data_IF_030747348911
#
_entry.id   IF_030747348911
#
_cell.length_a   1.000
_cell.length_b   1.000
_cell.length_c   1.000
_cell.angle_alpha   90.00
_cell.angle_beta   90.00
_cell.angle_gamma   90.00
#
_symmetry.space_group_name_H-M   'P 1'
#
loop_
_entity.id
_entity.type
_entity.pdbx_description
1 polymer ?
#
# COMPACT_ATOMS: atom_id res chain seq x y z
N UNK A 1 6.03 12.80 -13.37
CA UNK A 1 5.41 11.39 -13.66
C UNK A 1 5.12 11.14 -11.75
N UNK A 2 4.30 10.26 -11.28
CA UNK A 2 3.38 10.56 -9.99
C UNK A 2 4.49 9.02 -9.25
N UNK A 3 3.87 9.37 -8.08
CA UNK A 3 4.53 8.38 -7.17
C UNK A 3 3.95 6.95 -7.58
N UNK A 4 5.01 5.86 -6.84
CA UNK A 4 4.60 4.30 -7.87
C UNK A 4 4.52 4.35 -8.43
N UNK A 5 4.47 5.22 -9.65
CA UNK A 5 4.54 5.23 -10.93
C UNK A 5 3.33 5.42 -11.81
N UNK A 6 2.15 5.57 -10.86
CA UNK A 6 0.84 5.55 -11.00
C UNK A 6 -0.28 6.06 -10.39
N UNK A 7 -0.96 7.06 -10.60
CA UNK A 7 -1.90 7.62 -10.41
C UNK A 7 -2.56 6.95 -9.01
N UNK A 8 -2.67 6.07 -8.49
CA UNK A 8 -3.26 5.37 -7.84
C UNK A 8 -2.66 5.55 -5.92
N UNK A 9 -1.56 6.33 -5.87
CA UNK A 9 -1.18 6.99 -4.97
C UNK A 9 -2.18 8.04 -4.19
N UNK A 10 -2.46 8.98 -5.47
CA UNK A 10 -3.84 10.11 -5.08
C UNK A 10 -4.60 9.39 -4.40
N UNK A 11 -5.38 8.36 -4.50
CA UNK A 11 -6.56 7.45 -4.18
C UNK A 11 -5.92 7.03 -3.12
N UNK A 12 -4.97 5.85 -2.61
CA UNK A 12 -4.57 5.72 -1.59
C UNK A 12 -4.50 6.26 -0.73
N UNK A 13 -3.79 7.80 -0.60
CA UNK A 13 -3.29 8.43 0.49
C UNK A 13 -4.48 8.84 0.89
N UNK A 14 -5.54 9.58 0.17
CA UNK A 14 -6.29 10.59 0.13
C UNK A 14 -7.21 9.44 1.43
N UNK A 15 -8.22 8.19 0.51
CA UNK A 15 -8.63 7.46 1.93
C UNK A 15 -7.99 7.86 2.88
N UNK A 16 -6.14 6.64 3.18
CA UNK A 16 -6.23 6.30 4.19
C UNK A 16 -5.96 8.01 5.35
N UNK A 17 -6.00 8.98 4.67
CA UNK A 17 -5.51 10.26 5.21
C UNK A 17 -6.41 10.50 6.17
N UNK A 18 -7.70 10.12 5.60
CA UNK A 18 -9.30 10.32 6.22
C UNK A 18 -9.72 9.17 7.40
N UNK A 19 -8.85 8.10 7.33
CA UNK A 19 -9.26 7.53 8.95
C UNK A 19 -9.24 8.42 10.20
N UNK A 20 -10.24 7.85 11.22
CA UNK A 20 -9.61 8.53 12.28
C UNK A 20 -8.72 7.77 13.19
N UNK A 21 -7.95 8.71 14.05
CA UNK A 21 -6.43 8.18 14.65
C UNK A 21 -6.54 6.64 15.25
N UNK A 22 -7.70 6.11 15.67
CA UNK A 22 -7.81 4.83 16.20
C UNK A 22 -7.83 3.54 15.08
N UNK A 23 -8.44 4.07 13.94
CA UNK A 23 -8.80 3.16 12.72
C UNK A 23 -6.90 3.11 12.03
N UNK A 24 -6.69 4.52 11.96
CA UNK A 24 -5.07 4.49 11.13
C UNK A 24 -4.40 3.55 11.76
N UNK A 25 -4.49 4.02 13.14
CA UNK A 25 -2.93 3.05 14.48
C UNK A 25 -3.12 1.47 14.33
N UNK A 26 -4.40 1.26 13.59
CA UNK A 26 -4.96 -0.47 13.76
C UNK A 26 -3.92 -0.95 12.34
N UNK A 27 -3.59 -0.32 11.72
CA UNK A 27 -3.13 -0.10 10.27
C UNK A 27 -4.29 -0.70 9.29
N UNK A 28 -4.18 -0.49 7.64
CA UNK A 28 -4.28 -0.77 6.61
C UNK A 28 -4.33 -2.26 5.80
N UNK A 29 -5.44 -2.76 5.48
CA UNK A 29 -5.53 -3.96 4.36
C UNK A 29 -5.98 -3.71 2.98
N UNK A 30 -5.04 -4.34 2.13
CA UNK A 30 -6.04 -4.17 0.88
C UNK A 30 -5.49 -5.59 0.05
N UNK A 31 -5.86 -6.32 -0.99
CA UNK A 31 -5.56 -6.98 -2.36
C UNK A 31 -5.06 -5.85 -3.43
N UNK A 32 -4.42 -6.35 -4.01
CA UNK A 32 -3.71 -6.02 -5.32
C UNK A 32 -2.47 -6.96 -6.08
N UNK A 33 -2.74 -6.92 -7.67
CA UNK A 33 -1.67 -7.34 -7.60
C UNK A 33 -0.14 -6.43 -8.11
N UNK A 34 -0.45 -4.89 -7.62
CA UNK A 34 0.88 -4.21 -8.41
C UNK A 34 0.27 -2.98 -7.60
N UNK A 35 -0.39 -1.88 -8.75
CA UNK A 35 0.06 -0.64 -8.79
C UNK A 35 -0.75 0.03 -7.38
N UNK A 36 -2.21 -0.58 -6.41
CA UNK A 36 -2.40 -0.28 -5.37
C UNK A 36 -1.99 -0.59 -4.64
N UNK A 37 -1.03 -2.17 -4.45
CA UNK A 37 -0.54 -2.56 -3.51
C UNK A 37 0.80 -1.71 -2.85
N UNK A 38 1.53 -0.80 -4.07
CA UNK A 38 2.54 -0.21 -3.93
C UNK A 38 2.00 1.38 -3.31
N UNK A 39 0.74 1.78 -3.64
CA UNK A 39 0.11 2.64 -3.41
C UNK A 39 -0.60 3.11 -2.01
N UNK A 40 -0.69 1.98 -1.78
CA UNK A 40 -1.64 1.84 -0.20
C UNK A 40 -0.37 1.44 0.66
N UNK A 41 1.04 0.53 0.32
CA UNK A 41 2.14 0.28 1.46
C UNK A 41 2.85 1.60 1.36
N UNK A 42 2.67 2.70 0.16
CA UNK A 42 3.25 3.53 0.29
C UNK A 42 2.61 4.95 1.76
N UNK A 43 1.17 4.77 1.08
CA UNK A 43 0.47 5.68 1.99
C UNK A 43 0.45 5.63 3.33
N UNK A 44 0.97 4.19 3.78
CA UNK A 44 0.57 3.88 5.04
C UNK A 44 2.14 3.99 6.01
N UNK A 45 2.98 4.11 5.21
CA UNK A 45 4.15 4.83 5.47
C UNK A 45 4.68 6.14 5.64
N UNK A 46 3.81 6.51 5.03
CA UNK A 46 3.86 8.23 4.91
C UNK A 46 2.47 8.90 5.83
N UNK A 47 1.78 8.13 6.56
CA UNK A 47 0.96 8.23 7.35
C UNK A 47 1.60 7.75 9.00
N UNK A 48 2.54 6.98 8.97
CA UNK A 48 3.34 6.60 9.83
C UNK A 48 2.29 5.32 10.52
N UNK A 49 1.62 4.34 9.61
CA UNK A 49 0.70 3.36 10.22
C UNK A 49 1.49 1.75 8.83
N UNK A 50 0.67 0.60 9.54
CA UNK A 50 1.30 -0.47 8.92
C UNK A 50 0.14 -0.68 7.42
N UNK A 51 1.06 -1.61 6.75
CA UNK A 51 -0.04 -2.16 5.85
C UNK A 51 0.18 -3.38 5.09
N UNK A 52 -1.01 -4.17 5.42
CA UNK A 52 -0.80 -5.71 4.94
C UNK A 52 -1.69 -5.72 4.07
N UNK A 53 -0.88 -6.30 2.75
CA UNK A 53 -1.20 -6.45 1.24
C UNK A 53 -0.93 -8.09 1.15
N UNK A 54 -2.83 -8.10 0.45
CA UNK A 54 -2.80 -9.81 0.06
C UNK A 54 -2.69 -9.90 -1.85
N UNK A 55 -1.56 -10.08 -2.38
CA UNK A 55 -0.52 -10.18 -3.46
C UNK A 55 -1.22 -11.86 -4.05
N UNK A 56 -1.19 -12.11 -5.43
CA UNK A 56 -1.54 -12.70 -5.84
C UNK A 56 -0.30 -13.67 -6.19
N UNK A 57 0.03 -14.85 -6.56
CA UNK A 57 1.38 -15.81 -6.14
C UNK A 57 2.16 -15.27 -7.71
N UNK A 58 1.42 -14.89 -8.68
CA UNK A 58 1.96 -14.50 -9.98
C UNK A 58 2.29 -13.50 -10.16
N UNK A 59 2.26 -12.26 -9.07
CA UNK A 59 2.26 -10.95 -9.03
C UNK A 59 3.73 -10.75 -9.65
N UNK A 60 3.72 -9.87 -10.61
CA UNK A 60 5.36 -9.69 -11.16
C UNK A 60 5.80 -9.15 -10.19
N UNK A 61 7.25 -9.81 -10.32
CA UNK A 61 8.50 -9.51 -8.88
C UNK A 61 8.58 -8.33 -8.62
N UNK A 62 8.77 -7.06 -9.71
CA UNK A 62 8.96 -6.00 -10.07
C UNK A 62 8.28 -5.41 -8.73
N UNK A 63 6.73 -5.43 -8.50
CA UNK A 63 5.85 -5.23 -8.39
C UNK A 63 5.84 -5.61 -6.81
N UNK A 64 5.97 -6.71 -6.41
CA UNK A 64 5.78 -7.33 -5.21
C UNK A 64 7.22 -6.30 -4.43
N UNK A 65 8.01 -6.79 -4.73
CA UNK A 65 9.52 -6.28 -3.95
C UNK A 65 9.81 -4.66 -3.97
N UNK A 66 8.67 -3.79 -4.75
CA UNK A 66 8.34 -2.83 -4.30
C UNK A 66 7.58 -2.49 -3.55
N UNK A 67 6.45 -3.38 -3.14
CA UNK A 67 5.67 -3.30 -2.17
C UNK A 67 6.00 -3.59 -0.74
N UNK A 68 7.15 -4.87 -0.96
CA UNK A 68 7.89 -4.82 0.45
C UNK A 68 8.92 -3.60 0.93
N UNK A 69 9.42 -2.92 -0.19
CA UNK A 69 10.17 -1.99 0.07
C UNK A 69 9.37 -0.51 0.06
N UNK A 70 8.11 -0.33 0.12
CA UNK A 70 7.80 0.40 1.15
C UNK A 70 7.31 -0.03 2.50
N UNK A 71 7.61 -1.16 2.72
CA UNK A 71 7.43 -1.36 4.45
C UNK A 71 6.16 -2.25 4.76
N UNK A 72 5.48 -2.81 3.65
CA UNK A 72 4.01 -3.68 3.73
C UNK A 72 4.85 -4.96 3.76
N UNK A 73 3.70 -5.44 5.03
CA UNK A 73 3.37 -7.15 5.08
C UNK A 73 2.77 -7.50 4.11
N UNK A 74 3.48 -8.52 2.88
CA UNK A 74 3.03 -9.31 2.17
C UNK A 74 2.45 -10.72 2.44
N UNK A 75 0.61 -10.96 2.34
CA UNK A 75 0.39 -12.23 2.44
C UNK A 75 0.26 -12.69 0.85
N UNK A 76 0.28 -13.90 0.70
CA UNK A 76 0.15 -14.49 -0.67
C UNK A 76 -0.95 -15.80 -1.24
#
# INVERSE_FOLDING_TARGET
>A
LQRVGAFKFRGAYNAASRLAPEQLARGVAAYSSGNHAQAVALAARELGTTAVIVMPEDAPPSKRDATAGYGAEIVT
#
